data_IF_370275566272
#
_entry.id   IF_370275566272
#
_cell.length_a   1.000
_cell.length_b   1.000
_cell.length_c   1.000
_cell.angle_alpha   90.00
_cell.angle_beta   90.00
_cell.angle_gamma   90.00
#
_symmetry.space_group_name_H-M   'P 1'
#
loop_
_entity.id
_entity.type
_entity.pdbx_description
1 polymer ?
#
# COMPACT_ATOMS: atom_id res chain seq x y z
N UNK A 1 11.66 16.68 -18.32
CA UNK A 1 12.25 17.01 -19.64
C UNK A 1 13.49 16.78 -19.76
N UNK A 2 14.58 16.91 -19.11
CA UNK A 2 15.81 16.10 -18.78
C UNK A 2 16.04 15.16 -19.52
N UNK A 3 15.52 13.75 -19.40
CA UNK A 3 15.70 12.28 -19.66
C UNK A 3 14.50 12.24 -20.62
N UNK A 4 13.48 13.19 -20.88
CA UNK A 4 12.91 13.07 -22.75
C UNK A 4 11.66 11.81 -21.86
N UNK A 5 11.44 12.07 -21.00
CA UNK A 5 10.19 10.87 -20.89
C UNK A 5 8.89 11.42 -21.07
N UNK A 6 7.78 10.69 -21.67
CA UNK A 6 6.51 10.83 -21.64
C UNK A 6 5.98 10.40 -21.19
N UNK A 7 6.03 9.93 -20.04
CA UNK A 7 5.38 9.56 -18.49
C UNK A 7 6.12 8.98 -17.72
N UNK A 8 5.34 9.33 -16.11
CA UNK A 8 5.71 9.28 -14.93
C UNK A 8 5.03 8.53 -14.11
N UNK A 9 5.57 7.53 -13.58
CA UNK A 9 4.80 6.60 -12.07
C UNK A 9 5.46 7.37 -10.84
N UNK A 10 4.41 7.62 -9.94
CA UNK A 10 4.69 8.38 -9.00
C UNK A 10 4.35 7.59 -7.92
N UNK A 11 4.96 6.54 -6.86
CA UNK A 11 4.34 6.15 -5.86
C UNK A 11 5.12 6.76 -4.73
N UNK A 12 4.00 6.25 -3.57
CA UNK A 12 4.36 6.74 -2.53
C UNK A 12 3.50 5.71 -1.01
N UNK A 13 3.85 6.08 -0.34
CA UNK A 13 3.43 5.43 1.32
C UNK A 13 3.47 6.50 2.20
N UNK A 14 2.02 6.38 2.81
CA UNK A 14 2.11 7.39 4.30
C UNK A 14 0.81 8.03 3.84
N UNK A 15 0.53 9.58 4.57
CA UNK A 15 -0.20 10.03 5.10
C UNK A 15 -0.08 11.82 5.27
N UNK A 16 -0.61 12.28 4.86
CA UNK A 16 -0.73 14.22 5.02
C UNK A 16 0.14 14.92 4.04
N UNK A 17 1.33 14.85 4.91
CA UNK A 17 2.63 15.26 4.02
C UNK A 17 3.06 14.81 2.60
N UNK A 18 3.28 13.68 3.21
CA UNK A 18 3.22 12.72 1.46
C UNK A 18 2.36 12.66 0.42
N UNK A 19 1.45 12.64 1.03
CA UNK A 19 -0.18 12.93 -0.22
C UNK A 19 0.09 14.62 -0.88
N UNK A 20 0.48 15.43 0.31
CA UNK A 20 0.52 17.32 -0.53
C UNK A 20 1.65 16.74 -1.64
N UNK A 21 2.99 16.29 -1.41
CA UNK A 21 4.06 16.13 -1.89
C UNK A 21 3.97 15.41 -3.19
N UNK A 22 3.21 14.43 -3.32
CA UNK A 22 2.37 14.04 -4.58
C UNK A 22 2.01 14.59 -5.05
N UNK A 23 0.66 14.97 -4.73
CA UNK A 23 -0.42 16.14 -5.49
C UNK A 23 0.47 17.24 -5.92
N UNK A 24 1.14 18.02 -5.71
CA UNK A 24 2.08 18.75 -6.26
C UNK A 24 3.17 18.26 -7.27
N UNK A 25 3.71 17.17 -7.21
CA UNK A 25 4.72 16.68 -8.00
C UNK A 25 4.21 16.43 -9.04
N UNK A 26 2.83 15.37 -9.23
CA UNK A 26 1.96 15.11 -10.33
C UNK A 26 1.44 16.99 -10.90
N UNK A 27 1.40 18.00 -10.07
CA UNK A 27 0.77 18.75 -10.97
C UNK A 27 1.92 20.10 -11.69
N UNK A 28 2.98 19.33 -11.08
CA UNK A 28 4.46 20.14 -11.83
C UNK A 28 4.91 18.97 -13.01
N UNK A 29 4.44 18.20 -12.91
CA UNK A 29 4.90 17.21 -14.20
C UNK A 29 4.03 17.49 -15.27
N UNK A 30 2.97 16.98 -14.44
CA UNK A 30 1.29 16.90 -15.87
C UNK A 30 1.32 18.85 -16.69
N UNK A 31 1.90 19.85 -15.90
CA UNK A 31 1.91 20.66 -16.17
C UNK A 31 3.17 21.22 -17.24
N UNK A 32 3.80 20.37 -17.26
CA UNK A 32 4.51 19.94 -18.63
C UNK A 32 4.43 19.38 -19.65
N UNK A 33 2.83 18.89 -19.83
CA UNK A 33 2.92 17.90 -21.06
C UNK A 33 2.71 16.10 -20.96
N UNK A 34 3.71 15.98 -19.42
CA UNK A 34 4.11 14.46 -18.86
C UNK A 34 2.84 14.00 -18.57
N UNK A 35 2.25 13.34 -18.64
CA UNK A 35 1.28 11.77 -18.24
C UNK A 35 2.04 11.19 -16.61
N UNK A 36 1.13 11.17 -15.84
CA UNK A 36 1.08 10.79 -14.81
C UNK A 36 0.33 9.89 -14.56
N UNK A 37 0.97 8.25 -13.53
CA UNK A 37 -0.12 7.49 -12.73
C UNK A 37 0.47 7.54 -10.95
N UNK A 38 -0.26 7.54 -10.35
CA UNK A 38 -0.02 7.60 -9.15
C UNK A 38 -0.32 6.22 -8.53
N UNK A 39 0.76 5.73 -8.00
CA UNK A 39 0.56 4.27 -7.35
C UNK A 39 0.63 4.90 -5.63
N UNK A 40 -0.54 4.60 -4.78
CA UNK A 40 -0.73 4.82 -3.46
C UNK A 40 -1.36 3.71 -2.83
N UNK A 41 -1.15 3.73 -1.61
CA UNK A 41 -1.99 2.82 -0.64
C UNK A 41 -3.20 3.75 -0.56
N UNK A 42 -4.33 2.71 0.19
CA UNK A 42 -5.67 3.43 0.23
C UNK A 42 -5.80 3.01 1.73
N UNK A 43 -6.32 3.53 2.94
CA UNK A 43 -6.38 3.54 4.23
C UNK A 43 -8.01 4.43 4.60
N UNK A 44 -8.94 3.65 4.40
CA UNK A 44 -10.38 3.84 4.61
C UNK A 44 -10.95 3.26 5.80
N UNK A 45 -10.12 3.14 6.66
CA UNK A 45 -10.73 2.36 7.83
C UNK A 45 -11.02 0.60 7.54
N UNK A 46 -11.91 0.09 8.61
CA UNK A 46 -12.23 -1.26 8.18
C UNK A 46 -13.74 -1.18 7.75
N UNK A 47 -14.50 -0.03 8.23
CA UNK A 47 -15.94 0.22 7.40
C UNK A 47 -15.46 1.02 6.38
N UNK A 48 -14.64 1.08 5.49
CA UNK A 48 -14.33 1.81 4.08
C UNK A 48 -14.53 3.58 4.18
N UNK A 49 -14.88 4.14 5.15
CA UNK A 49 -15.65 5.67 5.41
C UNK A 49 -14.46 6.56 5.60
N UNK A 50 -13.38 6.37 5.72
CA UNK A 50 -12.40 6.94 5.65
C UNK A 50 -11.76 7.72 4.82
N UNK A 51 -11.58 9.49 4.79
CA UNK A 51 -10.70 9.30 3.59
C UNK A 51 -9.05 8.86 3.39
N UNK A 52 -8.48 8.51 1.93
CA UNK A 52 -7.33 7.77 1.64
C UNK A 52 -6.35 8.81 1.87
N UNK A 53 -6.46 9.99 1.01
CA UNK A 53 -5.45 11.31 0.52
C UNK A 53 -6.18 12.05 1.30
N UNK A 54 -5.32 12.67 1.93
CA UNK A 54 -5.02 14.48 2.79
C UNK A 54 -5.52 15.32 1.47
N UNK A 55 -5.27 15.02 0.20
CA UNK A 55 -4.72 15.84 -1.15
C UNK A 55 -5.52 15.70 -2.00
N UNK A 56 -6.30 16.07 -2.80
CA UNK A 56 -6.86 16.39 -4.40
C UNK A 56 -6.34 17.43 -5.46
N UNK A 57 -6.14 16.66 -6.57
CA UNK A 57 -6.36 17.62 -7.30
C UNK A 57 -6.77 16.87 -9.41
N UNK A 58 -7.58 17.81 -9.94
CA UNK A 58 -8.02 17.13 -11.10
C UNK A 58 -6.72 16.78 -12.35
N UNK A 59 -5.75 17.12 -12.08
CA UNK A 59 -4.57 16.75 -12.96
C UNK A 59 -4.20 15.11 -12.17
N UNK A 60 -4.59 14.92 -10.96
CA UNK A 60 -4.09 13.28 -10.40
C UNK A 60 -5.55 12.41 -11.11
N UNK A 61 -5.47 12.13 -12.31
CA UNK A 61 -6.60 11.26 -12.83
C UNK A 61 -6.06 9.48 -13.19
N UNK A 62 -5.17 9.19 -13.09
CA UNK A 62 -4.41 8.45 -13.37
C UNK A 62 -4.08 7.88 -12.30
N UNK A 63 -4.88 7.07 -10.85
CA UNK A 63 -4.25 6.35 -9.65
C UNK A 63 -4.75 5.15 -9.54
N UNK A 64 -3.83 4.00 -8.90
CA UNK A 64 -4.03 2.89 -8.96
C UNK A 64 -3.21 2.51 -7.15
N UNK A 65 -4.61 1.57 -6.88
CA UNK A 65 -4.68 1.47 -5.17
C UNK A 65 -4.17 0.05 -5.45
N UNK A 66 -3.77 -1.03 -4.46
CA UNK A 66 -4.51 -1.87 -3.95
C UNK A 66 -5.87 -2.37 -3.20
N UNK A 67 -6.55 -1.36 -3.14
CA UNK A 67 -7.57 -1.86 -1.98
C UNK A 67 -7.36 -0.94 -0.99
N UNK A 68 -8.22 -1.24 0.01
CA UNK A 68 -8.60 -0.34 1.19
C UNK A 68 -7.73 -1.88 1.86
N UNK A 69 -6.56 -0.72 2.25
CA UNK A 69 -5.69 -1.52 3.28
C UNK A 69 -5.81 -2.42 4.69
N UNK A 70 -6.93 -1.55 5.38
CA UNK A 70 -7.47 -1.78 6.53
C UNK A 70 -8.68 -3.15 6.16
N UNK A 71 -9.17 -3.36 5.02
CA UNK A 71 -9.77 -4.84 4.84
C UNK A 71 -9.13 -5.98 5.46
N UNK A 72 -10.16 -6.41 6.08
CA UNK A 72 -9.64 -8.06 6.56
C UNK A 72 -9.97 -8.82 5.41
N UNK A 73 -8.75 -10.17 5.38
CA UNK A 73 -8.77 -10.93 4.66
C UNK A 73 -8.50 -12.22 4.66
N UNK A 74 -8.37 -13.56 4.56
CA UNK A 74 -8.48 -14.78 4.71
C UNK A 74 -7.40 -15.22 3.72
N UNK A 75 -5.92 -15.57 4.17
CA UNK A 75 -5.19 -16.20 3.26
C UNK A 75 -4.84 -17.66 3.45
N UNK A 76 -5.33 -18.25 2.12
CA UNK A 76 -5.20 -19.93 2.70
C UNK A 76 -3.82 -20.36 3.01
N UNK A 77 -3.94 -22.21 3.82
CA UNK A 77 -2.73 -22.06 4.62
C UNK A 77 -1.22 -21.90 3.08
N UNK A 78 -0.51 -21.37 3.33
CA UNK A 78 0.95 -21.17 2.33
C UNK A 78 1.60 -22.61 2.37
N UNK A 79 2.42 -23.09 0.82
CA UNK A 79 2.93 -23.94 0.83
C UNK A 79 4.17 -24.25 1.03
N UNK A 80 4.86 -22.65 1.58
CA UNK A 80 5.96 -22.53 1.57
C UNK A 80 6.05 -21.00 2.28
N UNK A 81 7.07 -20.86 3.41
CA UNK A 81 6.72 -19.61 4.02
C UNK A 81 8.52 -19.64 4.05
N UNK A 82 8.82 -18.40 3.54
CA UNK A 82 10.35 -18.11 3.65
C UNK A 82 10.11 -16.65 4.97
N UNK A 83 11.29 -16.60 6.56
CA UNK A 83 10.79 -15.98 7.47
C UNK A 83 10.05 -16.92 8.79
N UNK A 84 9.43 -15.95 9.28
CA UNK A 84 9.25 -16.47 10.66
C UNK A 84 7.62 -16.00 10.83
N UNK A 85 6.96 -17.27 10.52
CA UNK A 85 5.56 -16.71 10.54
C UNK A 85 5.08 -16.59 12.46
N UNK A 86 5.91 -17.14 13.54
CA UNK A 86 5.10 -16.44 14.88
C UNK A 86 5.69 -14.86 14.86
N UNK A 87 6.11 -14.30 13.80
CA UNK A 87 5.79 -12.71 14.19
C UNK A 87 4.96 -12.20 13.62
N UNK A 88 3.89 -12.82 12.62
CA UNK A 88 2.74 -12.59 11.53
C UNK A 88 2.19 -11.59 12.65
N UNK A 89 2.32 -11.57 14.12
CA UNK A 89 1.31 -10.38 15.09
C UNK A 89 1.99 -9.03 15.07
N UNK A 90 3.17 -9.02 14.72
CA UNK A 90 4.23 -8.20 14.57
C UNK A 90 4.50 -7.20 13.72
N UNK A 91 3.55 -7.44 12.46
CA UNK A 91 3.47 -7.03 11.07
C UNK A 91 2.54 -5.79 11.40
N UNK A 92 2.68 -5.18 10.51
CA UNK A 92 0.85 -3.87 10.50
C UNK A 92 -0.11 -4.75 9.72
N UNK A 93 -1.37 -4.56 9.93
CA UNK A 93 -2.03 -5.67 9.64
C UNK A 93 -2.17 -6.84 9.96
N UNK A 94 -1.74 -7.72 10.72
CA UNK A 94 -1.64 -8.55 11.43
C UNK A 94 -2.30 -8.54 12.83
N UNK A 95 -1.96 -9.54 13.82
CA UNK A 95 -3.10 -9.73 15.09
C UNK A 95 -2.20 -10.77 15.97
N UNK A 96 -2.37 -11.20 17.37
CA UNK A 96 -2.52 -11.98 18.09
C UNK A 96 -3.40 -13.32 17.62
N UNK A 97 -2.88 -14.54 17.22
CA UNK A 97 -3.78 -15.58 17.19
C UNK A 97 -4.57 -15.69 15.46
N UNK A 98 -4.05 -14.63 14.67
CA UNK A 98 -4.39 -14.97 13.30
C UNK A 98 -3.85 -15.80 12.57
N UNK A 99 -3.38 -17.17 13.00
CA UNK A 99 -3.73 -18.33 12.01
C UNK A 99 -4.33 -19.26 12.56
N UNK A 100 -5.03 -20.10 12.21
CA UNK A 100 -5.86 -20.64 12.82
C UNK A 100 -5.58 -22.30 12.66
N UNK A 101 -6.41 -23.55 13.23
CA UNK A 101 -5.48 -24.13 13.27
C UNK A 101 -5.82 -25.01 11.91
N UNK A 102 -6.21 -24.64 10.77
CA UNK A 102 -5.46 -25.47 9.32
C UNK A 102 -4.89 -24.43 8.64
N UNK A 103 -4.33 -23.81 9.20
CA UNK A 103 -3.36 -22.85 8.82
C UNK A 103 -3.86 -21.62 7.80
N UNK A 104 -4.61 -21.13 7.83
CA UNK A 104 -5.44 -19.88 6.95
C UNK A 104 -4.85 -18.82 8.23
N UNK A 105 -4.48 -17.80 7.38
CA UNK A 105 -3.76 -16.44 7.97
C UNK A 105 -5.26 -15.37 8.07
N UNK A 106 -5.50 -14.77 9.30
CA UNK A 106 -6.67 -13.46 8.62
C UNK A 106 -6.25 -12.10 8.72
N UNK A 107 -5.68 -11.23 7.83
CA UNK A 107 -4.78 -10.08 8.09
C UNK A 107 -5.65 -9.36 7.35
N UNK A 108 -5.31 -7.96 7.94
CA UNK A 108 -5.40 -6.63 6.78
C UNK A 108 -4.52 -6.77 5.40
N UNK A 109 -5.40 -6.41 4.61
CA UNK A 109 -4.31 -6.38 3.44
C UNK A 109 -3.60 -5.88 2.87
N UNK A 110 -3.36 -4.52 3.93
CA UNK A 110 -1.06 -4.08 4.47
C UNK A 110 -0.57 -4.73 4.67
N UNK A 111 -0.62 -6.23 5.23
CA UNK A 111 -0.26 -7.52 5.69
C UNK A 111 0.46 -7.63 4.23
N UNK A 112 0.52 -7.65 2.90
CA UNK A 112 0.55 -8.28 1.71
C UNK A 112 0.89 -7.25 0.51
N UNK A 113 0.60 -5.64 0.99
CA UNK A 113 0.98 -4.64 0.12
C UNK A 113 1.90 -4.18 0.42
N UNK A 114 2.97 -4.39 1.39
CA UNK A 114 4.21 -3.94 1.24
C UNK A 114 4.27 -2.41 2.20
N UNK A 115 3.30 -2.20 2.89
CA UNK A 115 3.78 -0.68 3.73
C UNK A 115 4.01 -1.15 5.46
N UNK A 116 4.03 -2.68 5.20
CA UNK A 116 4.17 -3.24 6.57
C UNK A 116 5.19 -3.43 7.33
N UNK A 117 5.99 -3.93 6.51
CA UNK A 117 7.97 -3.59 6.72
C UNK A 117 9.14 -2.64 7.16
N UNK A 118 8.39 -1.77 7.40
CA UNK A 118 9.20 -0.12 7.64
C UNK A 118 10.46 -0.70 7.41
N UNK A 119 11.24 -1.36 8.48
CA UNK A 119 12.75 -1.59 8.67
C UNK A 119 12.97 -2.87 8.00
N UNK A 120 12.34 -3.42 7.52
CA UNK A 120 12.94 -4.63 6.43
C UNK A 120 13.71 -6.20 7.77
N UNK A 121 13.28 -5.71 9.02
CA UNK A 121 13.18 -6.48 9.93
C UNK A 121 12.65 -7.75 10.05
N UNK A 122 11.09 -7.90 9.55
CA UNK A 122 10.41 -8.88 9.41
C UNK A 122 10.05 -9.34 8.38
N UNK A 123 11.03 -10.11 8.18
CA UNK A 123 10.81 -10.97 6.42
C UNK A 123 9.49 -11.98 6.09
N UNK A 124 8.66 -11.73 5.39
CA UNK A 124 7.59 -12.40 5.52
C UNK A 124 7.58 -12.78 4.05
N UNK A 125 7.77 -14.00 3.33
CA UNK A 125 7.29 -14.16 1.79
C UNK A 125 6.39 -15.86 2.19
N UNK A 126 5.93 -15.76 1.11
CA UNK A 126 5.05 -16.94 0.39
C UNK A 126 5.04 -17.15 -0.71
N UNK A 127 4.64 -18.42 -0.91
CA UNK A 127 4.37 -19.12 -2.23
C UNK A 127 2.89 -20.08 -2.44
#
# INVERSE_FOLDING_TARGET
EYLGCDGVIISQEGFGNPDTDLIMNTKKIEAKGIKTVIITDEYAGRDGKSQSLADADPSANAVVTGGNANQVIVLPPMETVYGHLEFVDTIAGGSANNIDAHGNITVEIQAITGATNETGFHNLSAR
#
